data_IF_882463880194
#
_entry.id   IF_882463880194
#
_cell.length_a   1.000
_cell.length_b   1.000
_cell.length_c   1.000
_cell.angle_alpha   90.00
_cell.angle_beta   90.00
_cell.angle_gamma   90.00
#
_symmetry.space_group_name_H-M   'P 1'
#
loop_
_entity.id
_entity.type
_entity.pdbx_description
1 polymer ?
#
# COMPACT_ATOMS: atom_id res chain seq x y z
N UNK A 1 -30.83 -10.95 -25.51
CA UNK A 1 -31.37 -11.14 -23.99
C UNK A 1 -30.01 -11.46 -23.29
N UNK A 2 -29.08 -10.70 -23.23
CA UNK A 2 -27.80 -11.30 -21.90
C UNK A 2 -28.20 -11.95 -21.14
N UNK A 3 -27.29 -13.34 -21.75
CA UNK A 3 -27.55 -14.90 -20.76
C UNK A 3 -26.45 -14.10 -19.28
N UNK A 4 -27.61 -13.25 -18.29
CA UNK A 4 -26.78 -13.31 -16.88
C UNK A 4 -25.72 -14.58 -16.51
N UNK A 5 -24.41 -14.27 -16.93
CA UNK A 5 -23.15 -15.57 -16.39
C UNK A 5 -23.67 -15.09 -14.85
N UNK A 6 -23.68 -16.19 -13.87
CA UNK A 6 -23.69 -15.90 -12.44
C UNK A 6 -22.72 -15.22 -11.85
N UNK A 7 -22.10 -14.38 -11.63
CA UNK A 7 -20.65 -13.52 -10.98
C UNK A 7 -20.42 -14.59 -9.66
N UNK A 8 -19.42 -15.16 -9.68
CA UNK A 8 -18.63 -16.06 -8.57
C UNK A 8 -17.42 -14.66 -7.72
N UNK A 9 -17.23 -14.10 -7.93
CA UNK A 9 -16.07 -13.57 -7.44
C UNK A 9 -15.80 -11.80 -8.30
N UNK A 10 -15.39 -10.94 -7.47
CA UNK A 10 -15.29 -9.57 -7.74
C UNK A 10 -13.70 -9.11 -7.00
N UNK A 11 -13.05 -9.20 -8.41
CA UNK A 11 -11.52 -8.70 -7.70
C UNK A 11 -11.31 -7.30 -8.08
N UNK A 12 -10.98 -6.40 -7.27
CA UNK A 12 -10.45 -5.35 -6.99
C UNK A 12 -8.55 -4.92 -6.89
N UNK A 13 -8.49 -4.55 -8.46
CA UNK A 13 -6.80 -4.23 -7.67
C UNK A 13 -6.73 -2.72 -7.42
N UNK A 14 -5.42 -2.35 -7.39
CA UNK A 14 -5.51 -0.76 -6.46
C UNK A 14 -6.47 -0.49 -5.59
N UNK A 15 -6.78 -1.16 -5.01
CA UNK A 15 -8.31 -0.90 -4.35
C UNK A 15 -7.61 0.50 -2.64
N UNK A 16 -6.63 0.86 -2.84
CA UNK A 16 -5.94 2.13 -2.16
C UNK A 16 -6.83 3.11 -2.44
N UNK A 17 -7.30 3.44 -4.05
CA UNK A 17 -7.61 4.45 -4.60
C UNK A 17 -9.15 4.60 -4.39
N UNK A 18 -9.55 3.84 -4.03
CA UNK A 18 -11.01 3.53 -3.70
C UNK A 18 -11.43 5.17 -2.60
N UNK A 19 -12.38 5.30 -2.91
CA UNK A 19 -13.15 6.46 -1.93
C UNK A 19 -13.79 5.05 -0.56
N UNK A 20 -14.22 5.95 0.44
CA UNK A 20 -14.85 5.21 1.30
C UNK A 20 -16.25 4.39 1.18
N UNK A 21 -17.18 5.56 -0.10
CA UNK A 21 -18.35 4.77 -0.43
C UNK A 21 -17.92 3.26 -0.78
N UNK A 22 -16.94 3.77 -1.76
CA UNK A 22 -17.02 2.30 -2.85
C UNK A 22 -16.30 1.28 -1.70
N UNK A 23 -15.46 1.11 -1.04
CA UNK A 23 -15.39 0.31 0.41
C UNK A 23 -16.69 0.09 0.95
N UNK A 24 -17.51 0.70 1.17
CA UNK A 24 -18.58 0.02 1.53
C UNK A 24 -19.77 -0.46 0.89
N UNK A 25 -19.84 0.05 -0.66
CA UNK A 25 -20.09 -0.80 -1.45
C UNK A 25 -19.79 -2.11 -2.02
N UNK A 26 -18.59 -2.58 -1.95
CA UNK A 26 -17.96 -3.68 -2.12
C UNK A 26 -18.30 -4.85 -1.25
N UNK A 27 -18.17 -4.18 0.23
CA UNK A 27 -18.76 -4.72 1.63
C UNK A 27 -19.92 -5.48 1.38
N UNK A 28 -21.27 -4.52 0.71
CA UNK A 28 -22.81 -4.56 0.51
C UNK A 28 -22.96 -5.73 -0.75
N UNK A 29 -21.79 -5.68 -1.39
CA UNK A 29 -21.76 -6.88 -2.59
C UNK A 29 -21.32 -8.38 -2.00
N UNK A 30 -20.60 -8.32 -0.73
CA UNK A 30 -20.47 -9.79 0.50
C UNK A 30 -21.14 -10.16 0.95
N UNK A 31 -21.81 -9.38 1.50
CA UNK A 31 -23.14 -9.45 2.64
C UNK A 31 -24.48 -9.69 1.88
N UNK A 32 -24.48 -8.76 1.21
CA UNK A 32 -26.55 -9.17 0.35
C UNK A 32 -26.28 -10.09 -0.81
N UNK A 33 -24.71 -10.06 -1.30
CA UNK A 33 -25.22 -10.80 -2.68
C UNK A 33 -24.60 -12.27 -2.64
N UNK A 34 -23.73 -12.37 -1.46
CA UNK A 34 -22.98 -13.32 -1.13
C UNK A 34 -22.16 -13.75 -2.20
N UNK A 35 -21.57 -12.38 -2.90
CA UNK A 35 -20.48 -12.71 -3.80
C UNK A 35 -18.73 -12.83 -3.26
N UNK A 36 -18.24 -13.20 -3.22
CA UNK A 36 -16.80 -12.81 -2.55
C UNK A 36 -15.83 -11.72 -3.41
N UNK A 37 -15.37 -11.30 -2.37
CA UNK A 37 -15.03 -9.46 -2.70
C UNK A 37 -13.45 -9.43 -2.48
N UNK A 38 -12.27 -9.74 -3.48
CA UNK A 38 -10.92 -9.69 -3.38
C UNK A 38 -10.50 -8.30 -3.41
N UNK A 39 -9.90 -7.18 -2.33
CA UNK A 39 -9.29 -5.88 -2.81
C UNK A 39 -7.52 -6.33 -2.50
N UNK A 40 -6.90 -5.89 -3.74
CA UNK A 40 -5.59 -5.71 -3.43
C UNK A 40 -5.15 -4.61 -3.79
N UNK A 41 -4.03 -3.51 -2.86
CA UNK A 41 -3.50 -2.60 -2.68
C UNK A 41 -2.33 -2.34 -1.89
N UNK A 42 -2.12 -1.15 -2.17
CA UNK A 42 -1.18 -0.72 -1.35
C UNK A 42 -1.77 -0.14 0.55
N UNK A 43 -1.26 -0.36 1.54
CA UNK A 43 -1.64 0.06 2.78
C UNK A 43 -1.18 1.60 3.10
N UNK A 44 -0.27 1.86 2.63
CA UNK A 44 -0.12 3.02 3.27
C UNK A 44 1.18 3.98 2.11
N UNK A 45 0.87 5.11 1.69
CA UNK A 45 2.25 5.63 0.99
C UNK A 45 3.58 5.81 1.64
N UNK A 46 3.77 6.59 0.57
CA UNK A 46 5.50 6.61 0.81
C UNK A 46 5.83 7.66 2.26
N UNK A 47 4.76 8.31 2.67
CA UNK A 47 4.85 9.26 3.94
C UNK A 47 4.45 8.30 4.83
N UNK A 48 3.92 7.23 4.95
CA UNK A 48 3.40 6.39 5.76
C UNK A 48 1.93 6.33 6.54
N UNK A 49 1.45 7.51 5.10
CA UNK A 49 -0.15 7.78 5.80
C UNK A 49 -0.66 6.73 5.01
N UNK A 50 -2.27 5.94 5.58
CA UNK A 50 -3.17 5.21 4.87
C UNK A 50 -3.90 5.63 3.84
N UNK A 51 -4.00 5.13 2.63
CA UNK A 51 -4.37 5.56 1.47
C UNK A 51 -6.14 5.66 2.25
N UNK A 52 -6.98 6.55 1.32
CA UNK A 52 -8.77 6.58 1.82
C UNK A 52 -9.17 5.25 1.29
N UNK A 53 -9.21 4.66 0.27
CA UNK A 53 -9.53 3.05 0.17
C UNK A 53 -8.55 1.97 1.18
N UNK A 54 -7.62 1.97 1.47
CA UNK A 54 -7.10 1.25 2.20
C UNK A 54 -7.34 1.61 4.14
N UNK A 55 -7.87 2.50 4.55
CA UNK A 55 -8.43 3.24 5.23
C UNK A 55 -9.63 2.55 6.04
N UNK A 56 -10.69 2.37 4.82
CA UNK A 56 -11.78 2.01 4.11
C UNK A 56 -11.44 0.52 4.51
N UNK A 57 -11.41 0.12 3.88
CA UNK A 57 -11.11 -1.40 4.09
C UNK A 57 -10.47 -2.50 5.58
N UNK A 58 -9.73 -1.69 5.68
CA UNK A 58 -8.30 -2.13 6.84
C UNK A 58 -9.44 -2.00 7.89
N UNK A 59 -10.23 -0.88 8.35
CA UNK A 59 -11.43 -1.29 8.69
C UNK A 59 -13.03 -1.94 9.26
N UNK A 60 -13.41 -2.87 7.97
CA UNK A 60 -14.17 -3.16 7.30
C UNK A 60 -14.19 -4.87 6.93
N UNK A 61 -13.03 -5.28 6.50
CA UNK A 61 -12.77 -6.19 5.96
C UNK A 61 -12.55 -7.21 6.48
N UNK A 62 -13.62 -8.53 6.56
CA UNK A 62 -13.54 -9.77 6.88
C UNK A 62 -12.12 -10.74 7.21
N UNK A 63 -11.25 -10.14 6.05
CA UNK A 63 -9.96 -11.18 6.47
C UNK A 63 -8.90 -10.01 5.68
N UNK A 64 -7.98 -9.76 6.48
CA UNK A 64 -6.54 -9.34 6.08
C UNK A 64 -5.79 -10.11 6.23
N UNK A 65 -5.09 -9.84 4.56
CA UNK A 65 -3.81 -10.62 4.75
C UNK A 65 -2.86 -9.81 4.44
N UNK A 66 -1.77 -9.26 5.38
CA UNK A 66 -0.60 -8.77 4.49
C UNK A 66 0.49 -9.66 3.63
N UNK A 67 1.10 -9.50 2.38
CA UNK A 67 1.79 -9.28 1.96
C UNK A 67 3.18 -9.29 2.06
N UNK A 68 4.25 -10.31 2.53
CA UNK A 68 5.01 -9.83 3.61
C UNK A 68 6.28 -9.66 2.34
N UNK A 69 7.48 -8.33 2.41
CA UNK A 69 8.67 -8.15 2.13
C UNK A 69 9.78 -7.97 3.03
N UNK A 70 10.73 -8.36 2.32
CA UNK A 70 11.96 -8.26 3.42
C UNK A 70 12.72 -7.12 3.03
N UNK A 71 12.77 -6.43 4.68
CA UNK A 71 13.72 -4.89 5.07
C UNK A 71 15.02 -5.56 4.56
N UNK A 72 16.17 -4.52 3.85
CA UNK A 72 17.45 -4.98 3.88
C UNK A 72 18.11 -5.56 5.12
N UNK A 73 17.40 -5.05 6.70
CA UNK A 73 18.07 -5.86 7.68
C UNK A 73 17.88 -7.66 7.92
N UNK A 74 17.28 -8.02 6.90
CA UNK A 74 16.04 -9.00 7.25
C UNK A 74 14.66 -9.16 7.99
N UNK A 75 14.70 -7.63 8.78
CA UNK A 75 13.00 -7.52 8.91
C UNK A 75 11.98 -7.28 8.38
N UNK A 76 10.85 -7.90 8.60
CA UNK A 76 9.21 -7.82 8.15
C UNK A 76 9.42 -6.11 7.29
N UNK A 77 9.35 -5.73 6.10
CA UNK A 77 9.09 -4.78 5.47
C UNK A 77 7.53 -4.43 5.88
N UNK A 78 7.21 -3.38 6.30
CA UNK A 78 5.97 -2.50 6.22
C UNK A 78 5.56 -1.09 5.66
N UNK A 79 6.70 -0.58 5.56
CA UNK A 79 6.68 0.71 4.71
C UNK A 79 7.58 0.28 3.51
N UNK A 80 7.28 1.81 2.81
CA UNK A 80 7.79 2.57 1.48
C UNK A 80 8.30 3.74 1.02
N UNK A 81 9.48 3.80 0.70
CA UNK A 81 10.35 4.78 0.44
C UNK A 81 10.36 5.25 -1.46
N UNK A 82 10.41 6.33 -1.92
CA UNK A 82 10.03 6.28 -3.19
C UNK A 82 11.67 7.26 -2.96
N UNK A 83 12.48 6.29 -4.32
CA UNK A 83 13.73 6.72 -4.79
C UNK A 83 13.50 8.05 -5.85
N UNK A 84 13.55 9.11 -5.83
CA UNK A 84 13.80 9.61 -7.26
C UNK A 84 14.53 9.20 -8.55
N UNK A 85 14.94 9.97 -9.79
CA UNK A 85 15.92 9.79 -10.25
C UNK A 85 17.74 9.82 -9.94
N UNK A 86 17.56 10.83 -8.89
CA UNK A 86 18.56 10.92 -8.55
C UNK A 86 19.41 9.67 -7.43
N UNK A 87 18.43 8.69 -7.45
CA UNK A 87 18.39 7.65 -6.19
C UNK A 87 17.97 8.03 -4.78
N UNK A 88 17.89 9.86 -4.37
CA UNK A 88 17.92 10.02 -3.57
C UNK A 88 16.08 9.90 -2.85
N UNK A 89 16.01 9.90 -1.52
CA UNK A 89 14.21 9.45 -0.95
C UNK A 89 13.74 10.86 -1.18
N UNK A 90 12.76 10.67 -1.86
CA UNK A 90 11.93 11.83 -2.10
C UNK A 90 10.98 11.98 -0.62
N UNK A 91 11.37 12.58 0.26
CA UNK A 91 10.50 13.35 1.38
C UNK A 91 9.28 14.18 1.42
N UNK A 92 9.22 14.82 0.21
CA UNK A 92 8.12 15.86 -0.08
C UNK A 92 7.67 15.42 -1.77
N UNK A 93 6.42 15.70 -2.21
CA UNK A 93 5.80 15.04 -3.41
C UNK A 93 4.92 15.08 -3.34
N UNK A 94 4.01 14.87 -4.81
CA UNK A 94 2.76 14.21 -4.56
C UNK A 94 2.80 12.80 -4.46
N UNK A 95 1.39 12.61 -3.79
CA UNK A 95 1.50 11.24 -3.50
C UNK A 95 1.23 9.97 -4.49
N UNK A 96 1.40 10.39 -6.28
CA UNK A 96 0.87 9.54 -7.21
C UNK A 96 2.04 10.45 -8.13
N UNK A 97 2.59 9.49 -8.65
CA UNK A 97 3.22 9.77 -9.64
C UNK A 97 3.90 9.22 -10.83
N UNK A 98 3.14 8.76 -12.21
CA UNK A 98 3.55 8.56 -13.45
C UNK A 98 5.09 8.64 -13.69
N UNK A 99 6.11 7.29 -13.50
CA UNK A 99 7.41 7.85 -13.84
C UNK A 99 8.67 6.77 -13.36
N UNK A 100 9.70 6.82 -13.79
CA UNK A 100 10.67 5.60 -13.77
C UNK A 100 11.03 5.86 -12.21
N UNK A 101 10.23 5.80 -11.01
CA UNK A 101 10.63 5.84 -9.73
C UNK A 101 10.66 4.89 -9.14
N UNK A 102 11.82 4.27 -8.62
CA UNK A 102 12.02 3.08 -7.72
C UNK A 102 11.44 3.19 -6.19
N UNK A 103 10.71 1.70 -5.87
CA UNK A 103 9.76 2.30 -4.66
C UNK A 103 10.94 0.80 -3.98
N UNK A 104 11.05 1.24 -2.61
CA UNK A 104 11.39 0.24 -1.84
C UNK A 104 11.13 -0.05 -0.59
N UNK A 105 11.06 -1.05 -0.23
CA UNK A 105 10.24 -1.62 1.00
C UNK A 105 11.15 -1.51 2.40
N UNK A 106 10.68 -1.39 3.33
CA UNK A 106 11.24 -1.33 4.26
C UNK A 106 10.77 -1.65 5.51
N UNK A 107 11.77 -1.78 6.74
CA UNK A 107 10.85 -2.05 7.97
C UNK A 107 11.17 -0.29 8.85
N UNK A 108 9.64 -0.22 9.47
CA UNK A 108 9.33 0.86 10.33
C UNK A 108 11.00 1.73 10.64
N UNK A 109 11.95 0.94 11.46
CA UNK A 109 13.39 2.19 11.86
C UNK A 109 13.90 2.26 10.66
N UNK A 110 14.25 1.45 9.21
CA UNK A 110 14.73 1.86 8.37
C UNK A 110 14.32 3.18 7.75
N UNK A 111 12.61 2.73 7.39
CA UNK A 111 12.08 3.99 6.95
C UNK A 111 12.42 5.35 7.64
N UNK A 112 12.05 5.34 8.89
CA UNK A 112 12.24 6.61 9.32
C UNK A 112 13.66 7.62 9.62
N UNK A 113 14.76 6.53 9.44
CA UNK A 113 16.46 6.79 9.30
C UNK A 113 16.01 7.51 7.83
N UNK A 114 15.32 6.91 6.39
CA UNK A 114 15.63 7.31 5.36
C UNK A 114 14.81 8.35 4.70
N UNK A 115 13.52 8.89 5.65
CA UNK A 115 13.02 9.95 5.52
C UNK A 115 13.40 10.65 6.69
N UNK A 116 14.69 10.44 7.63
CA UNK A 116 15.28 11.61 8.11
C UNK A 116 14.77 12.05 9.44
N UNK A 117 13.69 11.25 10.41
CA UNK A 117 12.99 11.32 11.39
C UNK A 117 13.99 11.10 12.61
N UNK A 118 15.02 9.96 12.53
CA UNK A 118 15.65 9.93 13.44
C UNK A 118 17.18 9.63 12.80
N UNK A 119 18.24 9.59 13.39
CA UNK A 119 19.72 9.48 13.11
C UNK A 119 19.51 7.82 12.57
N UNK A 120 20.66 8.04 11.27
CA UNK A 120 21.04 6.12 11.36
C UNK A 120 21.86 5.52 12.37
N UNK A 121 21.37 4.17 12.78
CA UNK A 121 22.25 3.35 13.87
C UNK A 121 22.76 2.94 13.52
N UNK A 122 23.22 2.35 11.96
CA UNK A 122 24.34 1.45 11.04
C UNK A 122 25.01 1.85 10.18
N UNK A 123 24.79 2.93 9.33
CA UNK A 123 25.27 3.40 8.49
C UNK A 123 25.01 2.42 7.44
N UNK A 124 23.62 1.62 7.27
CA UNK A 124 23.21 0.79 6.25
C UNK A 124 22.15 2.17 5.61
N UNK A 125 22.77 3.41 5.09
CA UNK A 125 21.60 3.79 4.33
C UNK A 125 21.69 4.20 2.68
N UNK A 126 21.00 4.18 2.10
CA UNK A 126 20.99 4.46 0.46
C UNK A 126 21.37 5.42 0.56
N UNK A 127 21.77 6.99 1.56
CA UNK A 127 22.50 7.70 1.38
C UNK A 127 24.34 7.99 1.80
N UNK A 128 24.87 6.87 0.92
CA UNK A 128 26.30 7.10 1.20
C UNK A 128 27.04 7.76 0.44
N UNK A 129 27.52 8.51 0.72
CA UNK A 129 28.00 10.12 -0.20
C UNK A 129 27.52 10.72 -0.93
#
# INVERSE_FOLDING_TARGET
HHDHTTVHCVFVDEAQFLEEEQAWQLARIADRLNIPVMCYGLRTDFQGKLFSGSRALLAISDHLREVRTICRCGRKATMVVRLGADGKVARQGEQVAIGKDVYVSLCRRHWEEEMGRVAPDDFIGFTKA
#
